data_IF_023202188312
#
_entry.id   IF_023202188312
#
_cell.length_a   1.000
_cell.length_b   1.000
_cell.length_c   1.000
_cell.angle_alpha   90.00
_cell.angle_beta   90.00
_cell.angle_gamma   90.00
#
_symmetry.space_group_name_H-M   'P 1'
#
loop_
_entity.id
_entity.type
_entity.pdbx_description
1 polymer ?
#
# COMPACT_ATOMS: atom_id res chain seq x y z
N UNK A 1 -25.59 -21.47 -0.33
CA UNK A 1 -24.49 -20.43 0.36
C UNK A 1 -24.82 -19.19 0.26
N UNK A 2 -25.35 -18.38 1.42
CA UNK A 2 -25.20 -16.65 1.16
C UNK A 2 -23.60 -15.98 1.25
N UNK A 3 -23.04 -15.32 0.15
CA UNK A 3 -22.31 -14.62 0.19
C UNK A 3 -22.42 -13.42 0.38
N UNK A 4 -21.49 -12.55 1.43
CA UNK A 4 -21.74 -10.78 1.35
C UNK A 4 -20.60 -10.54 0.73
N UNK A 5 -20.94 -9.56 0.05
CA UNK A 5 -19.50 -8.54 -0.16
C UNK A 5 -19.11 -7.55 -0.19
N UNK A 6 -18.24 -7.19 0.28
CA UNK A 6 -17.59 -5.57 0.61
C UNK A 6 -16.47 -5.44 -0.29
N UNK A 7 -16.84 -4.31 -1.01
CA UNK A 7 -15.98 -3.89 -2.22
C UNK A 7 -14.81 -2.15 -1.66
N UNK A 8 -13.93 -2.56 -1.41
CA UNK A 8 -12.97 -1.49 -0.86
C UNK A 8 -12.47 -0.64 -2.15
N UNK A 9 -12.30 0.42 -1.80
CA UNK A 9 -11.32 1.26 -2.35
C UNK A 9 -11.05 3.08 -1.25
N UNK A 10 -10.34 3.18 -2.35
CA UNK A 10 -9.88 4.94 -1.88
C UNK A 10 -10.22 5.95 -3.03
N UNK A 11 -10.70 7.19 -2.61
CA UNK A 11 -10.83 7.82 -3.82
C UNK A 11 -9.77 8.71 -4.24
N UNK A 12 -8.24 8.52 -3.94
CA UNK A 12 -7.13 9.34 -4.77
C UNK A 12 -7.47 8.46 -5.66
N UNK A 13 -7.65 7.10 -6.31
CA UNK A 13 -7.68 6.34 -7.84
C UNK A 13 -8.36 6.30 -8.22
N UNK A 14 -8.74 5.92 -9.25
CA UNK A 14 -9.66 6.28 -10.55
C UNK A 14 -10.61 5.61 -10.23
N UNK A 15 -11.90 6.37 -9.10
CA UNK A 15 -12.95 5.45 -8.92
C UNK A 15 -14.19 4.77 -10.14
N UNK A 16 -13.91 6.04 -11.24
CA UNK A 16 -14.68 5.56 -12.42
C UNK A 16 -14.46 4.16 -12.89
N UNK A 17 -13.36 3.80 -13.20
CA UNK A 17 -12.41 2.83 -13.41
C UNK A 17 -12.87 1.38 -12.47
N UNK A 18 -12.43 1.76 -11.39
CA UNK A 18 -13.32 1.36 -9.71
C UNK A 18 -14.58 0.43 -10.19
N UNK A 19 -15.21 1.40 -10.31
CA UNK A 19 -16.75 0.98 -10.47
C UNK A 19 -17.13 0.24 -11.41
N UNK A 20 -16.25 0.14 -12.49
CA UNK A 20 -16.56 -0.15 -13.79
C UNK A 20 -16.44 -1.72 -13.46
N UNK A 21 -14.68 -2.07 -12.86
CA UNK A 21 -14.27 -3.22 -12.13
C UNK A 21 -15.17 -3.70 -11.12
N UNK A 22 -16.22 -3.25 -10.47
CA UNK A 22 -16.73 -3.79 -9.18
C UNK A 22 -18.57 -4.33 -9.92
N UNK A 23 -18.40 -3.58 -11.10
CA UNK A 23 -19.72 -4.42 -11.62
C UNK A 23 -19.09 -5.27 -12.62
N UNK A 24 -18.09 -5.47 -12.95
CA UNK A 24 -17.61 -6.89 -13.66
C UNK A 24 -17.79 -8.24 -12.85
N UNK A 25 -17.26 -7.58 -11.42
CA UNK A 25 -17.14 -8.67 -10.51
C UNK A 25 -18.46 -8.86 -10.11
N UNK A 26 -19.41 -7.86 -9.75
CA UNK A 26 -21.16 -8.22 -9.67
C UNK A 26 -21.45 -9.19 -10.59
N UNK A 27 -21.50 -8.56 -11.83
CA UNK A 27 -22.02 -9.73 -12.62
C UNK A 27 -21.50 -10.85 -13.23
N UNK A 28 -20.41 -11.05 -12.67
CA UNK A 28 -19.72 -12.57 -12.61
C UNK A 28 -19.94 -13.19 -11.29
N UNK A 29 -20.51 -12.67 -10.02
CA UNK A 29 -20.96 -13.56 -9.04
C UNK A 29 -22.23 -13.70 -9.18
N UNK A 30 -23.23 -12.94 -9.84
CA UNK A 30 -24.74 -12.96 -9.64
C UNK A 30 -24.72 -14.25 -10.93
N UNK A 31 -24.12 -14.90 -11.69
CA UNK A 31 -24.06 -15.83 -12.58
C UNK A 31 -23.99 -17.27 -11.91
N UNK A 32 -22.97 -17.20 -10.52
CA UNK A 32 -22.48 -18.28 -9.63
C UNK A 32 -24.00 -19.16 -9.05
N UNK A 33 -23.96 -20.14 -8.76
CA UNK A 33 -24.89 -20.61 -7.74
C UNK A 33 -25.20 -20.15 -6.24
N UNK A 34 -23.75 -19.15 -6.02
CA UNK A 34 -24.61 -18.79 -4.85
C UNK A 34 -25.64 -17.56 -4.53
N UNK A 35 -26.37 -17.32 -3.24
CA UNK A 35 -27.23 -15.96 -2.95
C UNK A 35 -25.73 -14.74 -3.01
N UNK A 36 -25.95 -13.78 -3.03
CA UNK A 36 -25.49 -12.85 -3.46
C UNK A 36 -25.87 -11.66 -2.57
N UNK A 37 -25.42 -11.18 -1.52
CA UNK A 37 -25.76 -9.57 -0.65
C UNK A 37 -25.02 -8.49 -0.96
N UNK A 38 -25.02 -7.32 -0.89
CA UNK A 38 -24.16 -6.26 -1.05
C UNK A 38 -23.22 -6.08 -2.38
N UNK A 39 -22.17 -4.90 -2.44
CA UNK A 39 -21.42 -4.81 -3.50
C UNK A 39 -21.84 -4.11 -4.32
N UNK A 40 -22.89 -2.77 -3.96
CA UNK A 40 -23.32 -2.09 -4.82
C UNK A 40 -22.39 -1.40 -4.74
N UNK A 41 -21.36 -0.77 -4.20
CA UNK A 41 -20.71 0.45 -4.06
C UNK A 41 -19.91 0.53 -3.22
N UNK A 42 -18.59 0.69 -3.78
CA UNK A 42 -17.18 1.17 -3.13
C UNK A 42 -17.24 1.85 -1.95
N UNK A 43 -17.08 0.87 -0.94
CA UNK A 43 -16.76 1.70 0.40
C UNK A 43 -15.45 2.09 0.67
N UNK A 44 -15.49 3.42 0.75
CA UNK A 44 -13.83 4.09 0.93
C UNK A 44 -13.24 4.88 2.35
N UNK A 45 -14.60 4.92 3.07
CA UNK A 45 -14.42 5.36 4.90
C UNK A 45 -14.83 3.84 5.90
N UNK A 46 -13.71 3.64 6.69
CA UNK A 46 -14.09 2.95 7.71
C UNK A 46 -15.20 2.88 8.92
N UNK A 47 -16.00 3.67 8.91
CA UNK A 47 -17.55 3.51 9.59
C UNK A 47 -18.90 3.01 8.85
N UNK A 48 -18.60 3.63 7.17
CA UNK A 48 -19.39 2.95 6.47
C UNK A 48 -18.92 1.53 5.79
N UNK A 49 -18.04 0.95 5.77
CA UNK A 49 -17.49 -0.56 5.83
C UNK A 49 -18.05 -1.03 6.90
N UNK A 50 -17.77 -0.43 8.51
CA UNK A 50 -18.24 -0.92 9.44
C UNK A 50 -19.71 -1.58 9.56
N UNK A 51 -20.72 -0.76 9.19
CA UNK A 51 -21.77 -0.82 9.33
C UNK A 51 -22.24 -1.73 8.29
N UNK A 52 -21.43 -1.84 7.40
CA UNK A 52 -22.04 -2.90 6.36
C UNK A 52 -22.04 -3.87 6.44
N UNK A 53 -20.22 -4.46 7.05
CA UNK A 53 -20.18 -5.48 7.62
C UNK A 53 -20.96 -5.80 9.14
N UNK A 54 -21.76 -5.23 9.63
CA UNK A 54 -23.02 -5.34 10.56
C UNK A 54 -24.25 -5.35 9.92
N UNK A 55 -24.22 -5.37 9.24
CA UNK A 55 -25.69 -5.57 8.17
C UNK A 55 -25.43 -6.87 7.43
N UNK A 56 -24.39 -7.53 6.98
CA UNK A 56 -24.08 -8.63 5.97
C UNK A 56 -23.90 -9.53 8.00
N UNK A 57 -23.33 -9.07 8.81
CA UNK A 57 -23.52 -10.52 9.90
C UNK A 57 -25.27 -10.40 9.98
N UNK A 58 -25.62 -9.29 10.61
CA UNK A 58 -27.12 -9.56 10.51
C UNK A 58 -28.16 -10.34 9.44
N UNK A 59 -27.64 -10.76 8.45
CA UNK A 59 -28.20 -11.38 7.37
C UNK A 59 -27.38 -12.44 7.48
N UNK A 60 -26.71 -12.46 8.39
CA UNK A 60 -25.91 -14.25 8.31
C UNK A 60 -25.90 -14.86 7.35
N UNK A 61 -24.63 -14.34 6.78
CA UNK A 61 -23.76 -14.65 5.07
C UNK A 61 -22.88 -15.94 5.91
N UNK A 62 -23.07 -16.89 4.92
CA UNK A 62 -21.44 -17.62 5.10
C UNK A 62 -20.30 -17.50 4.44
N UNK A 63 -19.80 -16.41 4.08
CA UNK A 63 -18.97 -16.38 3.60
C UNK A 63 -18.76 -14.89 3.33
N UNK A 64 -17.89 -13.84 3.50
CA UNK A 64 -17.88 -12.84 2.59
C UNK A 64 -16.38 -13.00 2.02
N UNK A 65 -16.51 -12.12 0.80
CA UNK A 65 -16.00 -11.50 0.04
C UNK A 65 -15.07 -10.11 -0.26
N UNK A 66 -13.87 -9.85 0.24
CA UNK A 66 -13.75 -8.41 0.23
C UNK A 66 -12.75 -8.09 -1.13
N UNK A 67 -13.64 -7.67 -1.59
CA UNK A 67 -13.01 -7.40 -3.37
C UNK A 67 -12.09 -5.79 -2.76
N UNK A 68 -11.01 -6.12 -2.89
CA UNK A 68 -10.20 -5.19 -3.16
C UNK A 68 -10.04 -4.07 -4.31
N UNK A 69 -11.13 -3.12 -4.77
CA UNK A 69 -11.22 -2.85 -5.89
C UNK A 69 -9.78 -2.02 -6.06
N UNK A 70 -9.67 -0.91 -5.14
CA UNK A 70 -8.40 -0.23 -5.22
C UNK A 70 -7.19 -0.42 -4.00
N UNK A 71 -6.27 0.42 -3.98
CA UNK A 71 -5.62 0.14 -2.88
C UNK A 71 -6.19 0.99 -2.02
N UNK A 72 -5.87 0.23 -0.83
CA UNK A 72 -6.70 0.53 0.56
C UNK A 72 -5.43 0.48 1.65
N UNK A 73 -5.75 1.34 2.70
CA UNK A 73 -4.70 0.73 4.13
C UNK A 73 -5.45 -0.48 4.55
N UNK A 74 -4.35 -1.36 4.98
CA UNK A 74 -5.60 -2.84 5.71
C UNK A 74 -6.24 -2.26 6.86
N UNK A 75 -6.82 -0.85 7.63
CA UNK A 75 -7.72 -1.15 8.70
C UNK A 75 -8.99 -1.65 8.18
N UNK A 76 -9.53 -1.13 7.31
CA UNK A 76 -10.94 -1.69 6.86
C UNK A 76 -10.34 -3.36 7.02
N UNK A 77 -10.03 -4.04 5.51
CA UNK A 77 -9.86 -4.97 5.73
C UNK A 77 -9.77 -5.89 7.16
N UNK A 78 -8.70 -5.38 7.91
CA UNK A 78 -8.63 -5.89 9.58
C UNK A 78 -9.93 -5.88 10.26
N UNK A 79 -10.90 -5.15 10.26
CA UNK A 79 -12.14 -4.84 10.79
C UNK A 79 -13.22 -5.64 10.41
N UNK A 80 -13.11 -6.28 9.24
CA UNK A 80 -13.80 -7.25 8.39
C UNK A 80 -13.59 -8.24 9.14
N UNK A 81 -12.38 -8.66 9.01
CA UNK A 81 -11.25 -10.01 9.29
C UNK A 81 -12.05 -10.59 11.06
N UNK A 82 -11.79 -9.20 11.84
CA UNK A 82 -12.30 -9.83 13.16
C UNK A 82 -13.86 -9.80 13.06
N UNK A 83 -14.80 -9.15 12.25
CA UNK A 83 -16.34 -9.86 12.35
C UNK A 83 -16.53 -10.97 11.83
N UNK A 84 -15.90 -11.61 10.60
CA UNK A 84 -15.80 -12.70 9.84
C UNK A 84 -14.95 -13.97 10.14
N UNK A 85 -13.95 -13.80 11.19
CA UNK A 85 -12.84 -14.60 11.45
C UNK A 85 -12.52 -15.44 10.45
N UNK A 86 -12.41 -16.62 10.29
CA UNK A 86 -12.05 -17.30 8.78
C UNK A 86 -12.86 -17.30 7.98
N UNK A 87 -13.77 -16.90 7.70
CA UNK A 87 -15.01 -16.78 6.99
C UNK A 87 -15.09 -16.10 5.70
N UNK A 88 -14.03 -15.48 5.55
CA UNK A 88 -13.63 -14.52 4.67
C UNK A 88 -12.47 -14.63 3.71
N UNK A 89 -12.71 -14.18 2.34
CA UNK A 89 -11.22 -13.82 1.49
C UNK A 89 -11.37 -12.62 0.99
N UNK A 90 -10.21 -12.37 0.02
CA UNK A 90 -10.21 -11.26 -0.51
C UNK A 90 -9.81 -11.63 -2.07
N UNK A 91 -10.40 -10.49 -2.76
CA UNK A 91 -10.12 -10.89 -4.24
C UNK A 91 -9.64 -9.19 -4.86
N UNK A 92 -8.68 -9.14 -5.11
CA UNK A 92 -7.62 -8.11 -5.62
C UNK A 92 -8.13 -8.45 -7.31
N UNK A 93 -8.25 -7.20 -8.05
CA UNK A 93 -8.30 -7.11 -9.18
C UNK A 93 -7.56 -6.16 -10.08
N UNK A 94 -6.81 -7.19 -11.40
CA UNK A 94 -5.75 -6.82 -12.16
C UNK A 94 -6.19 -5.75 -12.70
N UNK A 95 -5.19 -4.82 -13.17
CA UNK A 95 -5.49 -3.40 -13.85
C UNK A 95 -4.60 -3.61 -15.65
N UNK A 96 -4.82 -3.39 -16.58
CA UNK A 96 -4.12 -3.07 -17.50
C UNK A 96 -2.60 -2.91 -17.59
N UNK A 97 -2.51 -3.16 -17.82
CA UNK A 97 -0.46 -2.79 -18.32
C UNK A 97 -0.34 -1.67 -19.09
N UNK A 98 -0.41 -0.60 -19.15
CA UNK A 98 -0.36 0.29 -20.27
C UNK A 98 1.04 1.34 -20.01
N UNK A 99 1.55 0.74 -19.16
CA UNK A 99 3.04 1.37 -18.59
C UNK A 99 3.01 2.98 -18.31
N UNK A 100 2.08 3.35 -17.79
CA UNK A 100 1.69 4.88 -16.97
C UNK A 100 1.41 4.02 -15.48
N UNK A 101 0.73 5.40 -14.90
CA UNK A 101 0.69 5.50 -13.56
C UNK A 101 -0.81 4.30 -13.34
N UNK A 102 -0.45 3.45 -12.45
CA UNK A 102 -1.08 2.67 -11.64
C UNK A 102 -2.93 3.07 -11.32
N UNK A 103 -3.98 2.63 -11.97
CA UNK A 103 -5.14 3.22 -12.01
C UNK A 103 -5.96 2.90 -10.51
N UNK A 104 -5.83 1.16 -10.23
CA UNK A 104 -6.41 0.85 -8.93
C UNK A 104 -5.49 0.07 -8.05
N UNK A 105 -4.50 0.03 -8.27
CA UNK A 105 -3.10 -0.65 -7.08
C UNK A 105 -3.52 -1.49 -6.45
N UNK A 106 -4.19 -2.45 -6.78
CA UNK A 106 -5.34 -3.63 -5.85
C UNK A 106 -4.51 -4.58 -5.34
N UNK A 107 -3.54 -5.06 -6.31
CA UNK A 107 -2.41 -5.64 -5.62
C UNK A 107 -2.23 -5.23 -4.46
N UNK A 108 -1.04 -3.87 -4.20
CA UNK A 108 -0.83 -3.62 -3.25
C UNK A 108 -1.22 -3.46 -2.23
N UNK A 109 -2.81 -3.47 -2.37
CA UNK A 109 -3.75 -3.40 -1.13
C UNK A 109 -3.77 -5.10 -0.73
N UNK A 110 -4.18 -5.48 -1.28
CA UNK A 110 -3.77 -7.36 -1.23
C UNK A 110 -2.96 -7.46 -0.24
N UNK A 111 -1.58 -6.90 -0.87
CA UNK A 111 -0.04 -7.60 -0.29
C UNK A 111 -0.04 -6.70 1.44
N UNK A 112 -0.82 -5.64 1.24
CA UNK A 112 -0.41 -5.00 2.40
C UNK A 112 -2.33 -5.57 3.75
N UNK A 113 -2.63 -5.48 3.31
CA UNK A 113 -4.15 -6.72 3.87
C UNK A 113 -3.64 -7.56 4.72
N UNK A 114 -2.93 -8.59 3.44
CA UNK A 114 -2.23 -9.86 3.63
C UNK A 114 -1.21 -9.63 4.62
N UNK A 115 -0.36 -8.33 4.91
CA UNK A 115 0.53 -8.67 5.94
C UNK A 115 -0.08 -8.23 7.15
N UNK A 116 -1.24 -7.56 7.57
CA UNK A 116 -1.26 -6.88 8.25
C UNK A 116 -2.32 -7.87 8.86
N UNK A 117 -3.21 -8.89 8.42
CA UNK A 117 -3.92 -10.27 8.68
C UNK A 117 -2.80 -10.94 9.03
N UNK A 118 -1.60 -11.21 8.12
CA UNK A 118 -0.35 -12.37 9.01
C UNK A 118 0.06 -11.72 10.71
N UNK A 119 0.02 -10.89 11.11
CA UNK A 119 0.78 -10.04 12.12
C UNK A 119 -0.51 -10.20 12.99
N UNK A 120 -1.88 -10.84 12.61
CA UNK A 120 -2.62 -11.12 13.77
C UNK A 120 -3.10 -11.72 13.32
N UNK A 121 -2.30 -12.87 12.77
CA UNK A 121 -2.38 -14.79 12.80
C UNK A 121 -3.61 -15.10 12.01
N UNK A 122 -3.85 -13.95 11.22
CA UNK A 122 -5.22 -14.83 10.47
C UNK A 122 -4.62 -15.13 9.44
N UNK A 123 -5.46 -16.20 9.07
CA UNK A 123 -4.67 -16.67 7.65
C UNK A 123 -5.59 -15.83 6.36
N UNK A 124 -5.19 -15.62 5.35
CA UNK A 124 -5.53 -15.15 4.31
C UNK A 124 -5.73 -16.29 3.02
N UNK A 125 -6.93 -16.17 2.43
CA UNK A 125 -7.61 -16.86 1.66
C UNK A 125 -7.58 -15.57 0.55
N UNK A 126 -7.29 -16.13 -1.08
CA UNK A 126 -7.29 -14.68 -1.78
C UNK A 126 -7.08 -15.10 -3.18
N UNK A 127 -7.46 -14.01 -4.16
CA UNK A 127 -7.22 -14.41 -5.40
C UNK A 127 -6.51 -13.38 -5.77
N UNK A 128 -6.15 -13.38 -7.17
CA UNK A 128 -6.08 -12.21 -8.09
C UNK A 128 -6.16 -11.95 -9.43
N UNK A 129 -7.81 -12.08 -9.56
CA UNK A 129 -8.14 -12.08 -11.55
C UNK A 129 -9.29 -11.27 -11.75
N UNK A 130 -8.78 -10.86 -13.14
CA UNK A 130 -10.02 -10.12 -13.80
C UNK A 130 -11.29 -10.84 -13.79
N UNK A 131 -12.07 -9.64 -13.30
CA UNK A 131 -13.46 -10.27 -13.16
C UNK A 131 -14.31 -11.36 -14.75
N UNK A 132 -13.77 -10.51 -15.64
CA UNK A 132 -14.07 -11.18 -17.32
C UNK A 132 -12.99 -12.45 -17.65
N UNK A 133 -11.87 -12.66 -17.02
CA UNK A 133 -11.45 -13.65 -17.39
C UNK A 133 -11.50 -15.55 -16.39
N UNK A 134 -11.62 -14.63 -14.83
CA UNK A 134 -11.76 -15.49 -14.06
C UNK A 134 -12.56 -16.90 -14.56
N UNK A 135 -11.81 -18.27 -14.09
CA UNK A 135 -12.39 -19.37 -14.13
C UNK A 135 -13.47 -19.75 -13.19
N UNK A 136 -14.18 -19.83 -13.29
CA UNK A 136 -15.38 -20.69 -12.59
C UNK A 136 -14.51 -21.48 -11.04
N UNK A 137 -14.06 -22.10 -11.72
CA UNK A 137 -13.62 -23.62 -10.93
C UNK A 137 -12.24 -22.91 -9.80
N UNK A 138 -12.05 -22.32 -10.11
CA UNK A 138 -10.48 -21.12 -9.32
C UNK A 138 -11.43 -20.19 -8.29
N UNK A 139 -12.80 -19.63 -8.65
CA UNK A 139 -13.73 -18.64 -7.87
C UNK A 139 -14.19 -19.88 -6.86
N UNK A 140 -14.52 -21.30 -7.71
CA UNK A 140 -15.12 -21.83 -6.14
C UNK A 140 -13.86 -22.43 -5.47
N UNK A 141 -12.96 -23.38 -5.88
CA UNK A 141 -12.03 -23.20 -4.88
C UNK A 141 -11.45 -22.29 -3.85
N UNK A 142 -11.76 -20.48 -4.23
CA UNK A 142 -11.26 -19.88 -3.32
C UNK A 142 -12.41 -19.81 -1.97
N UNK A 143 -13.62 -19.92 -2.87
CA UNK A 143 -14.87 -19.90 -2.01
C UNK A 143 -15.11 -21.16 -0.94
N UNK A 144 -14.55 -22.19 -1.42
CA UNK A 144 -14.55 -23.43 -0.49
C UNK A 144 -13.05 -23.49 0.06
N UNK A 145 -12.11 -22.26 0.37
CA UNK A 145 -10.76 -21.86 0.84
C UNK A 145 -9.67 -23.69 0.31
N UNK A 146 -9.87 -23.58 -1.28
CA UNK A 146 -9.25 -24.94 -1.22
C UNK A 146 -8.24 -24.31 -2.05
N UNK A 147 -7.71 -23.26 -2.16
CA UNK A 147 -6.55 -22.77 -2.86
C UNK A 147 -5.39 -23.51 -2.46
N UNK A 148 -4.42 -24.42 -3.02
CA UNK A 148 -3.49 -24.73 -2.25
C UNK A 148 -2.00 -23.77 -2.52
N UNK A 149 -1.82 -22.65 -1.46
CA UNK A 149 -0.64 -22.21 -0.79
C UNK A 149 0.69 -22.64 -1.22
N UNK A 150 1.27 -22.74 -2.04
CA UNK A 150 2.55 -23.18 -2.36
C UNK A 150 3.41 -22.51 -1.47
N UNK A 151 4.20 -23.07 -0.83
CA UNK A 151 4.88 -22.25 0.36
C UNK A 151 6.53 -21.94 -0.72
N UNK A 152 6.50 -20.83 -0.61
CA UNK A 152 7.73 -20.11 -1.23
C UNK A 152 8.81 -20.79 -1.16
N UNK A 153 9.55 -21.94 -2.17
CA UNK A 153 10.82 -22.34 -2.32
C UNK A 153 11.76 -21.31 -1.48
N UNK A 154 12.54 -21.83 -0.25
CA UNK A 154 13.47 -21.47 0.09
C UNK A 154 14.68 -21.54 -1.12
N UNK A 155 14.97 -20.61 -1.57
CA UNK A 155 16.57 -20.58 -2.98
C UNK A 155 17.57 -20.55 -2.03
N UNK A 156 18.00 -21.91 -1.91
CA UNK A 156 19.92 -21.78 -1.48
C UNK A 156 20.41 -20.96 -2.20
N UNK A 157 20.46 -19.53 -2.17
CA UNK A 157 21.58 -19.36 -2.95
C UNK A 157 23.36 -19.99 -3.03
N UNK A 158 23.88 -20.14 -3.87
CA UNK A 158 25.34 -20.84 -4.17
C UNK A 158 26.25 -19.72 -3.23
N UNK A 159 27.40 -20.36 -3.58
CA UNK A 159 28.81 -19.08 -2.73
C UNK A 159 28.28 -17.40 -3.41
N UNK A 160 28.27 -16.58 -2.38
CA UNK A 160 28.43 -15.81 -2.26
C UNK A 160 29.57 -14.45 -3.46
N UNK A 161 29.40 -13.93 -3.95
CA UNK A 161 30.18 -13.72 -4.98
C UNK A 161 31.24 -12.21 -4.27
N UNK A 162 32.68 -12.05 -4.40
CA UNK A 162 33.63 -11.06 -4.11
C UNK A 162 32.74 -10.08 -4.23
N UNK A 163 31.77 -9.71 -5.14
CA UNK A 163 30.88 -8.33 -5.58
C UNK A 163 29.90 -7.93 -4.65
N UNK A 164 29.14 -8.92 -4.20
CA UNK A 164 28.19 -9.44 -3.21
C UNK A 164 28.55 -8.61 -1.89
N UNK A 165 29.97 -9.06 -1.18
CA UNK A 165 30.66 -9.00 -0.43
C UNK A 165 31.22 -7.74 -0.28
N UNK A 166 31.41 -6.97 -1.47
CA UNK A 166 31.83 -5.75 -1.25
C UNK A 166 30.98 -4.91 -0.61
N UNK A 167 29.67 -5.27 -1.61
CA UNK A 167 28.37 -4.26 -1.66
C UNK A 167 27.53 -4.34 -0.35
N UNK A 168 27.75 -5.63 0.25
CA UNK A 168 27.28 -5.69 1.85
C UNK A 168 27.97 -5.16 2.87
N UNK A 169 29.45 -4.76 2.14
CA UNK A 169 30.61 -3.67 3.50
C UNK A 169 30.24 -2.02 3.80
N UNK A 170 29.69 -1.86 2.46
CA UNK A 170 29.36 -0.11 2.05
C UNK A 170 27.86 -0.29 2.19
N UNK A 171 27.21 -1.10 2.30
CA UNK A 171 25.25 -0.77 3.12
C UNK A 171 26.00 -0.34 4.56
N UNK A 172 26.82 -1.35 5.43
CA UNK A 172 27.13 -1.30 6.30
C UNK A 172 27.40 0.29 7.06
N UNK A 173 27.68 1.36 5.81
CA UNK A 173 28.45 2.54 5.96
C UNK A 173 26.95 3.98 6.15
N UNK A 174 26.05 2.94 5.53
CA UNK A 174 24.75 3.45 5.11
C UNK A 174 23.74 4.36 6.15
N UNK A 175 23.95 5.78 6.07
CA UNK A 175 22.87 5.96 7.32
C UNK A 175 21.34 6.38 6.88
N UNK A 176 20.74 6.32 7.02
CA UNK A 176 18.90 6.92 7.21
C UNK A 176 18.68 7.40 7.93
N UNK A 177 17.66 8.62 7.39
CA UNK A 177 16.94 9.32 8.24
C UNK A 177 15.37 8.73 7.58
N UNK A 178 15.03 8.73 9.18
CA UNK A 178 13.50 8.70 9.02
C UNK A 178 13.20 9.84 9.85
N UNK A 179 11.97 10.34 9.20
CA UNK A 179 10.97 11.94 9.31
C UNK A 179 9.59 10.79 9.26
N UNK A 180 9.14 11.85 10.55
CA UNK A 180 7.91 11.17 11.12
C UNK A 180 7.59 9.67 11.49
N UNK A 181 6.43 9.51 11.63
CA UNK A 181 5.72 8.04 11.53
C UNK A 181 5.16 7.39 10.86
N UNK A 182 5.12 6.50 10.56
CA UNK A 182 3.95 5.73 9.33
C UNK A 182 2.47 5.62 9.66
N UNK A 183 1.87 6.00 8.16
CA UNK A 183 0.72 6.12 8.59
C UNK A 183 0.00 4.78 9.33
N UNK A 184 -1.48 5.34 10.38
CA UNK A 184 -2.28 4.08 10.50
C UNK A 184 -2.45 2.99 9.66
N UNK A 185 -2.54 1.69 9.41
CA UNK A 185 -2.71 0.68 8.52
C UNK A 185 -2.13 0.20 7.76
N UNK A 186 -0.82 0.74 8.00
CA UNK A 186 0.43 0.54 7.15
C UNK A 186 1.96 0.12 8.04
N UNK A 187 1.41 -1.17 8.69
CA UNK A 187 1.89 -1.97 9.51
C UNK A 187 3.21 -2.61 8.70
N UNK A 188 3.36 -2.77 7.11
CA UNK A 188 4.19 -3.04 6.15
C UNK A 188 5.49 -2.03 6.25
N UNK A 189 5.23 -0.88 6.95
CA UNK A 189 6.25 0.28 7.28
C UNK A 189 6.98 0.09 8.50
N UNK A 190 5.89 -1.05 9.70
CA UNK A 190 6.54 -1.31 11.13
C UNK A 190 8.07 -1.37 10.79
N UNK A 191 8.83 -1.85 11.46
CA UNK A 191 10.25 -1.89 12.17
C UNK A 191 10.85 -2.08 13.13
N UNK A 192 12.01 -2.71 13.25
CA UNK A 192 13.12 -2.77 14.40
C UNK A 192 14.11 -2.15 14.11
N UNK A 193 14.24 -1.39 15.05
CA UNK A 193 15.41 -0.56 14.42
C UNK A 193 16.97 -0.95 14.77
N UNK A 194 16.97 -1.76 15.68
CA UNK A 194 18.26 -2.84 16.11
C UNK A 194 18.20 -4.01 15.18
N UNK A 195 16.65 -4.50 14.78
CA UNK A 195 17.13 -5.50 13.96
C UNK A 195 17.56 -4.91 12.56
N UNK A 196 17.33 -4.03 12.15
CA UNK A 196 17.84 -3.58 11.06
C UNK A 196 19.33 -3.45 10.79
N UNK A 197 19.82 -2.55 12.18
CA UNK A 197 21.16 -2.39 12.06
C UNK A 197 22.35 -3.33 12.34
N UNK A 198 21.31 -5.08 13.01
CA UNK A 198 21.95 -6.27 13.15
C UNK A 198 22.32 -6.80 11.88
N UNK A 199 21.28 -6.72 11.33
CA UNK A 199 21.35 -7.71 9.67
C UNK A 199 22.11 -6.59 8.42
N UNK A 200 21.81 -5.31 8.57
CA UNK A 200 22.70 -4.61 7.87
C UNK A 200 24.03 -4.24 7.82
N UNK A 201 24.03 -3.75 8.96
CA UNK A 201 24.89 -2.62 9.54
C UNK A 201 24.12 -1.25 9.38
N UNK A 202 23.46 -0.86 8.63
CA UNK A 202 22.80 0.56 8.45
C UNK A 202 21.95 1.60 10.09
N UNK A 203 22.70 2.25 9.92
CA UNK A 203 22.39 3.31 11.02
C UNK A 203 21.03 4.18 10.84
N UNK A 204 19.69 4.26 11.00
CA UNK A 204 18.73 5.00 11.55
C UNK A 204 18.48 6.53 12.51
N UNK A 205 18.55 7.63 11.76
CA UNK A 205 18.28 8.82 12.63
C UNK A 205 17.00 8.75 12.48
N UNK A 206 16.25 9.33 13.25
CA UNK A 206 14.80 9.59 13.73
C UNK A 206 14.94 10.87 13.87
N UNK A 207 13.57 11.90 13.29
CA UNK A 207 13.36 13.10 12.99
C UNK A 207 11.66 13.29 13.54
N UNK A 208 11.73 14.38 14.14
CA UNK A 208 10.10 14.98 13.91
C UNK A 208 9.74 15.42 12.72
N UNK A 209 8.09 15.46 12.45
CA UNK A 209 8.16 16.40 11.11
C UNK A 209 7.93 17.78 11.72
N UNK A 210 7.79 17.74 12.90
CA UNK A 210 8.32 19.77 13.40
C UNK A 210 9.41 19.94 13.88
N UNK A 211 10.41 19.19 13.77
CA UNK A 211 11.92 19.45 13.44
C UNK A 211 12.02 19.90 11.93
N UNK A 212 11.69 18.80 11.01
CA UNK A 212 11.35 19.52 9.66
C UNK A 212 11.18 20.87 9.28
N UNK A 213 9.48 20.47 9.47
CA UNK A 213 9.21 22.35 9.18
C UNK A 213 9.23 23.47 10.24
N UNK A 214 9.74 23.16 10.97
CA UNK A 214 10.70 24.34 12.10
C UNK A 214 11.99 24.69 11.09
N UNK A 215 12.89 23.74 9.93
CA UNK A 215 13.84 24.42 9.75
C UNK A 215 13.39 24.23 8.78
N UNK A 216 12.12 24.28 7.73
CA UNK A 216 11.72 24.50 6.66
C UNK A 216 11.22 26.09 6.72
N UNK A 217 10.51 26.76 7.80
CA UNK A 217 10.22 28.01 7.19
C UNK A 217 11.54 28.65 8.12
N UNK A 218 12.55 28.70 8.52
CA UNK A 218 13.89 28.86 8.78
C UNK A 218 14.67 29.51 7.34
N UNK A 219 13.98 28.86 6.09
CA UNK A 219 15.02 28.72 5.16
C UNK A 219 15.00 29.91 4.41
N UNK A 220 16.17 30.59 3.98
CA UNK A 220 15.83 31.99 3.66
C UNK A 220 16.00 31.97 1.80
N UNK A 221 14.84 33.45 1.74
CA UNK A 221 14.28 33.60 0.52
C UNK A 221 15.13 33.60 -1.01
N UNK A 222 16.65 34.19 -0.26
CA UNK A 222 17.54 34.00 -1.64
C UNK A 222 17.36 32.40 -1.54
N UNK A 223 18.01 31.25 -0.96
CA UNK A 223 17.96 30.03 -1.11
C UNK A 223 17.40 29.91 -1.98
N UNK A 224 15.69 29.81 -1.79
CA UNK A 224 14.61 29.17 -2.00
C UNK A 224 14.70 30.22 -3.98
N UNK A 225 14.55 31.48 -3.99
CA UNK A 225 14.87 31.96 -5.60
C UNK A 225 16.06 31.19 -5.99
N UNK A 226 17.19 30.51 -5.65
CA UNK A 226 18.40 29.85 -6.36
C UNK A 226 17.96 28.76 -6.82
N UNK A 227 17.17 27.55 -5.90
CA UNK A 227 16.72 26.67 -5.88
C UNK A 227 15.84 26.27 -6.90
N UNK A 228 14.91 27.82 -7.04
CA UNK A 228 13.40 27.97 -8.15
C UNK A 228 14.35 27.88 -9.71
N UNK A 229 15.54 28.75 -9.25
CA UNK A 229 16.19 28.83 -11.01
C UNK A 229 16.68 27.72 -11.30
N UNK A 230 17.17 26.56 -10.13
CA UNK A 230 18.03 25.06 -10.98
C UNK A 230 16.65 24.13 -11.22
N UNK A 231 15.71 24.36 -10.50
CA UNK A 231 14.33 22.96 -10.87
C UNK A 231 13.87 23.82 -12.52
N UNK A 232 13.83 24.98 -12.37
CA UNK A 232 13.26 25.47 -13.28
C UNK A 232 14.01 25.54 -14.59
N UNK A 233 15.73 25.26 -14.87
CA UNK A 233 16.09 24.96 -15.51
C UNK A 233 16.52 23.41 -16.31
N UNK A 234 15.80 22.36 -15.48
CA UNK A 234 15.66 20.91 -15.51
C UNK A 234 14.35 20.53 -16.02
N UNK A 235 13.19 21.16 -15.34
CA UNK A 235 12.18 21.03 -15.54
C UNK A 235 11.06 22.06 -16.72
N UNK A 236 11.05 21.81 -17.48
CA UNK A 236 9.97 22.98 -18.12
C UNK A 236 8.44 22.73 -18.40
N UNK A 237 7.89 22.08 -17.34
CA UNK A 237 6.03 21.96 -16.70
C UNK A 237 6.32 22.86 -15.50
N UNK A 238 7.37 23.35 -14.73
CA UNK A 238 7.54 23.93 -13.59
C UNK A 238 6.39 24.92 -13.64
N UNK A 239 6.16 25.64 -14.75
CA UNK A 239 5.14 27.24 -14.69
C UNK A 239 3.45 26.23 -14.83
N UNK A 240 3.39 25.35 -14.75
CA UNK A 240 1.79 24.84 -14.39
C UNK A 240 1.35 24.30 -12.52
N UNK A 241 2.76 24.42 -12.05
CA UNK A 241 2.58 24.12 -11.14
C UNK A 241 2.07 25.26 -10.17
N UNK A 242 1.54 25.17 -9.06
CA UNK A 242 0.97 26.74 -8.16
C UNK A 242 2.33 27.14 -7.55
N UNK A 243 2.46 28.36 -7.75
CA UNK A 243 3.87 29.11 -7.09
C UNK A 243 4.23 29.10 -5.45
N UNK A 244 2.62 28.79 -4.47
CA UNK A 244 2.52 28.70 -3.40
C UNK A 244 3.21 26.99 -2.97
N UNK A 245 2.87 26.09 -3.87
CA UNK A 245 2.81 25.14 -3.65
C UNK A 245 4.24 24.43 -3.80
N UNK A 246 4.73 25.40 -4.91
CA UNK A 246 6.32 25.34 -4.98
C UNK A 246 7.39 25.61 -4.38
N UNK A 247 6.94 27.21 -3.60
CA UNK A 247 7.79 27.31 -2.47
C UNK A 247 8.18 26.42 -1.06
N UNK A 248 6.98 25.73 -0.73
CA UNK A 248 6.62 24.84 0.06
C UNK A 248 7.32 23.95 -0.17
N UNK A 249 7.54 23.24 -1.37
CA UNK A 249 8.60 21.74 -1.86
C UNK A 249 9.64 22.04 -1.51
N UNK A 250 10.01 23.32 -1.97
CA UNK A 250 11.34 23.94 -1.98
C UNK A 250 12.26 23.91 -0.78
N UNK A 251 11.35 24.94 -0.11
CA UNK A 251 11.84 24.93 1.33
C UNK A 251 11.57 23.50 1.94
N UNK A 252 10.74 22.69 2.06
CA UNK A 252 11.01 21.13 2.59
C UNK A 252 12.42 20.32 1.98
N UNK A 253 12.60 20.77 0.59
CA UNK A 253 13.52 19.68 -0.31
C UNK A 253 15.30 20.40 0.53
N UNK A 254 15.30 22.09 0.91
CA UNK A 254 16.67 22.63 1.32
C UNK A 254 16.53 22.17 2.73
N UNK A 255 15.38 21.78 3.68
CA UNK A 255 15.90 21.36 5.12
C UNK A 255 16.09 20.09 4.94
N UNK A 256 15.45 18.99 4.31
CA UNK A 256 16.05 17.71 3.86
C UNK A 256 17.85 17.72 3.63
N UNK A 257 17.70 18.38 2.99
CA UNK A 257 19.12 18.27 2.80
C UNK A 257 20.39 19.03 3.76
N UNK A 258 20.10 20.13 4.34
CA UNK A 258 20.38 20.68 5.58
C UNK A 258 20.54 19.45 6.60
N UNK A 259 19.48 18.96 7.19
CA UNK A 259 19.04 17.87 8.38
C UNK A 259 20.03 16.74 8.10
N UNK A 260 20.47 16.06 6.90
CA UNK A 260 20.97 15.24 6.16
C UNK A 260 22.48 15.69 6.57
N UNK A 261 22.77 16.50 5.95
CA UNK A 261 24.34 17.64 6.63
C UNK A 261 24.74 17.44 7.65
N UNK A 262 24.14 18.48 8.55
CA UNK A 262 23.88 18.41 10.08
C UNK A 262 24.52 16.83 10.65
N UNK A 263 23.81 15.58 10.45
CA UNK A 263 23.90 14.01 10.59
C UNK A 263 25.14 13.97 9.92
N UNK A 264 25.76 14.30 8.85
CA UNK A 264 26.67 13.56 7.90
C UNK A 264 25.72 12.17 7.55
N UNK A 265 25.17 11.99 6.96
CA UNK A 265 23.84 11.50 6.23
C UNK A 265 23.51 11.69 4.75
N UNK A 266 24.63 12.46 4.49
CA UNK A 266 24.68 12.97 3.16
C UNK A 266 26.14 12.86 2.99
N UNK A 267 26.66 12.03 2.34
CA UNK A 267 28.06 12.81 1.43
C UNK A 267 27.90 13.61 0.54
N UNK A 268 28.67 14.80 0.65
CA UNK A 268 29.10 15.59 -0.10
C UNK A 268 29.86 15.30 -1.49
N UNK A 269 29.32 15.17 -2.24
CA UNK A 269 30.07 14.55 -3.62
C UNK A 269 31.03 15.83 -3.94
#
# INVERSE_FOLDING_TARGET
MKIGVLALGRATFDIEFANQKLSECVSFLKKTSYSIIGGDEILLESDTTQNEAERLQNENVDFVIIIQVTFTDALMTVQIANKFKDNFGIWAIPEPRLGERLRLNSFCGLNLASHALSLNNMLVNWIFEDPLAIQPSIFYAFVKKRLSKNKPKILEYGVTSDRAKQIKNKIKEFKIAKIGEHPEGFDTCKYNKDDVKKLTGISIYEFTLNELFKEAKSIDKKEINNLHKQVKSQISSLDSVDPKELDLSLRLKSSLDKLGKKRNLIHSQ
#
